data_IF_118121925111
#
_entry.id   IF_118121925111
#
_cell.length_a   1.000
_cell.length_b   1.000
_cell.length_c   1.000
_cell.angle_alpha   90.00
_cell.angle_beta   90.00
_cell.angle_gamma   90.00
#
_symmetry.space_group_name_H-M   'P 1'
#
loop_
_entity.id
_entity.type
_entity.pdbx_description
1 polymer ?
#
# COMPACT_ATOMS: atom_id res chain seq x y z
N UNK A 1 10.72 10.25 8.68
CA UNK A 1 11.35 11.13 7.82
C UNK A 1 10.85 12.23 7.42
N UNK A 2 11.50 12.89 6.77
CA UNK A 2 11.46 14.52 5.99
C UNK A 2 10.08 14.50 4.89
N UNK A 3 9.70 12.91 4.23
CA UNK A 3 8.53 12.99 3.72
C UNK A 3 7.53 12.80 4.00
N UNK A 4 7.48 12.55 5.18
CA UNK A 4 6.26 12.05 6.33
C UNK A 4 5.66 13.44 7.24
N UNK A 5 7.27 13.87 7.57
CA UNK A 5 6.82 15.17 8.08
C UNK A 5 6.32 16.18 6.95
N UNK A 6 6.58 16.33 6.21
CA UNK A 6 6.29 17.21 4.75
C UNK A 6 4.65 16.86 4.40
N UNK A 7 4.43 15.59 4.76
CA UNK A 7 2.77 15.40 4.15
C UNK A 7 1.80 15.76 5.47
N UNK A 8 2.49 15.93 6.50
CA UNK A 8 1.79 16.35 7.72
C UNK A 8 1.42 17.52 8.17
N UNK A 9 2.38 18.49 7.71
CA UNK A 9 2.76 19.92 7.74
C UNK A 9 1.30 20.51 7.52
N UNK A 10 0.50 20.16 5.84
CA UNK A 10 -0.59 20.83 5.63
C UNK A 10 -1.76 19.81 5.60
N UNK A 11 -1.80 19.02 6.59
CA UNK A 11 -3.25 18.06 6.33
C UNK A 11 -2.62 16.90 7.17
N UNK A 12 -3.70 16.61 8.75
CA UNK A 12 -3.52 15.22 9.20
C UNK A 12 -3.56 14.51 8.08
N UNK A 13 -1.98 13.86 8.66
CA UNK A 13 -1.92 12.41 8.33
C UNK A 13 -1.86 10.69 8.99
N UNK A 14 -2.50 9.77 8.65
CA UNK A 14 -2.32 8.67 9.27
C UNK A 14 -1.19 7.97 8.92
N UNK A 15 -0.24 7.47 9.48
CA UNK A 15 1.28 6.61 9.46
C UNK A 15 0.49 4.94 10.15
N UNK A 16 0.70 4.93 8.96
CA UNK A 16 0.79 2.91 9.15
C UNK A 16 1.59 2.22 8.76
N UNK A 17 2.45 1.64 9.51
CA UNK A 17 3.53 0.91 9.14
C UNK A 17 3.29 -0.79 9.77
N UNK A 18 3.16 -1.40 8.80
CA UNK A 18 3.09 -3.03 8.60
C UNK A 18 1.92 -3.27 10.04
N UNK A 19 0.69 -2.19 9.22
CA UNK A 19 0.07 -2.38 10.56
C UNK A 19 -0.95 -4.40 10.53
N UNK A 20 -1.08 -5.06 9.64
CA UNK A 20 -1.48 -6.21 9.59
C UNK A 20 -0.50 -7.27 9.48
N UNK A 21 0.34 -7.19 9.69
CA UNK A 21 2.27 -8.01 9.56
C UNK A 21 1.45 -8.89 10.36
N UNK A 22 1.29 -8.90 11.61
CA UNK A 22 1.29 -9.98 12.85
C UNK A 22 -0.16 -10.82 12.69
N UNK A 23 -0.95 -10.85 12.11
CA UNK A 23 -1.96 -11.48 11.90
C UNK A 23 -2.51 -12.57 10.95
N UNK A 24 -2.80 -13.84 10.72
CA UNK A 24 -3.19 -14.56 9.88
C UNK A 24 -3.70 -14.10 8.73
N UNK A 25 -3.87 -14.58 7.53
CA UNK A 25 -4.53 -14.47 6.07
C UNK A 25 -5.53 -14.17 6.21
N UNK A 26 -6.29 -14.62 6.62
CA UNK A 26 -7.99 -14.52 6.53
C UNK A 26 -8.37 -13.09 7.75
N UNK A 27 -7.54 -12.78 8.62
CA UNK A 27 -8.00 -11.75 9.81
C UNK A 27 -7.32 -10.83 8.93
N UNK A 28 -6.54 -10.66 8.47
CA UNK A 28 -5.57 -9.73 7.55
C UNK A 28 -6.69 -8.83 6.56
N UNK A 29 -7.14 -9.95 5.58
CA UNK A 29 -8.10 -9.61 4.72
C UNK A 29 -9.47 -8.66 5.26
N UNK A 30 -9.87 -8.79 6.58
CA UNK A 30 -11.01 -8.61 7.12
C UNK A 30 -10.66 -7.16 7.78
N UNK A 31 -8.93 -7.21 8.35
CA UNK A 31 -8.87 -5.81 8.49
C UNK A 31 -8.56 -5.05 7.77
N UNK A 32 -8.21 -4.68 6.66
CA UNK A 32 -7.34 -4.61 5.35
C UNK A 32 -9.09 -3.69 5.04
N UNK A 33 -9.90 -4.56 5.07
CA UNK A 33 -11.44 -4.10 3.99
C UNK A 33 -12.18 -3.37 5.65
N UNK A 34 -12.01 -3.39 6.57
CA UNK A 34 -12.68 -2.74 7.61
C UNK A 34 -11.90 -0.99 7.81
N UNK A 35 -10.20 -1.27 7.80
CA UNK A 35 -9.75 -0.39 7.84
C UNK A 35 -9.89 0.66 6.44
N UNK A 36 -9.75 0.25 5.33
CA UNK A 36 -10.64 0.81 4.11
C UNK A 36 -11.67 1.50 4.51
N UNK A 37 -12.70 1.30 5.23
CA UNK A 37 -13.82 1.60 5.47
C UNK A 37 -13.91 2.68 6.55
N UNK A 38 -13.48 2.49 7.57
CA UNK A 38 -13.46 3.36 8.76
C UNK A 38 -12.85 4.47 8.31
N UNK A 39 -11.63 4.55 7.32
CA UNK A 39 -10.35 5.44 6.88
C UNK A 39 -10.78 6.39 5.84
N UNK A 40 -11.67 6.31 5.37
CA UNK A 40 -12.46 7.36 4.64
C UNK A 40 -12.16 8.40 4.30
N UNK A 41 -11.73 9.36 3.62
CA UNK A 41 -12.00 10.63 3.58
C UNK A 41 -10.42 11.04 4.26
N UNK A 42 -9.45 10.42 4.93
CA UNK A 42 -8.49 10.10 5.54
C UNK A 42 -7.21 10.25 4.78
N UNK A 43 -5.91 10.92 4.49
CA UNK A 43 -4.95 10.79 3.91
C UNK A 43 -4.25 9.58 4.95
N UNK A 44 -3.37 8.71 4.44
CA UNK A 44 -2.86 7.53 4.87
C UNK A 44 -1.73 7.22 4.09
N UNK A 45 -0.34 6.91 4.62
CA UNK A 45 0.51 6.97 4.38
C UNK A 45 0.87 5.66 5.03
N UNK A 46 0.84 4.31 4.06
CA UNK A 46 0.82 3.05 4.19
C UNK A 46 2.29 2.85 3.66
N UNK A 47 2.69 1.92 4.80
CA UNK A 47 4.44 1.31 4.65
C UNK A 47 3.64 -0.02 4.81
N UNK A 48 4.18 -0.92 3.86
CA UNK A 48 4.29 -2.39 3.86
C UNK A 48 5.37 -3.09 2.51
N UNK A 49 5.82 -4.73 2.73
CA UNK A 49 5.96 -5.32 2.56
C UNK A 49 5.54 -6.19 1.56
N UNK A 50 4.16 -6.05 1.63
CA UNK A 50 3.76 -7.15 1.09
C UNK A 50 3.09 -6.39 -0.64
N UNK A 51 2.78 -6.77 -1.44
CA UNK A 51 2.52 -5.85 -2.87
C UNK A 51 1.17 -5.72 -3.37
N UNK A 52 0.59 -7.19 -2.43
CA UNK A 52 -0.85 -7.37 -2.59
C UNK A 52 -1.70 -6.43 -1.91
N UNK A 53 -1.41 -5.92 -1.04
CA UNK A 53 -1.92 -4.95 0.38
C UNK A 53 -1.39 -3.73 0.20
N UNK A 54 -0.71 -3.67 -0.80
CA UNK A 54 -0.36 -2.25 -1.27
C UNK A 54 -1.63 -1.89 -2.23
N UNK A 55 -1.82 -3.18 -3.20
CA UNK A 55 -2.64 -2.83 -4.57
C UNK A 55 -4.01 -3.07 -3.94
N UNK A 56 -4.16 -3.75 -3.21
CA UNK A 56 -5.61 -3.52 -2.55
C UNK A 56 -6.24 -2.21 -2.27
N UNK A 57 -5.11 -1.59 -0.90
CA UNK A 57 -5.43 -0.47 -0.34
C UNK A 57 -5.16 1.18 -1.25
N UNK A 58 -4.22 0.75 -1.78
CA UNK A 58 -3.63 2.41 -1.95
C UNK A 58 -4.47 2.57 -3.23
N UNK A 59 -4.69 4.17 -3.21
CA UNK A 59 -4.95 4.70 -4.21
C UNK A 59 -3.62 5.41 -5.46
N UNK A 60 -2.66 5.43 -4.65
CA UNK A 60 -1.34 5.28 -5.19
C UNK A 60 -0.14 4.63 -4.71
N UNK A 61 0.43 3.71 -5.24
CA UNK A 61 1.71 3.03 -4.88
C UNK A 61 2.82 3.27 -5.53
N UNK A 62 3.94 3.38 -4.50
CA UNK A 62 5.21 3.74 -4.63
C UNK A 62 6.15 2.84 -4.23
N UNK A 63 7.28 2.39 -5.33
CA UNK A 63 8.04 1.17 -4.77
C UNK A 63 9.42 1.57 -4.53
N UNK A 64 10.12 1.19 -3.17
CA UNK A 64 11.24 1.31 -2.61
C UNK A 64 12.18 0.37 -3.03
N UNK A 65 13.02 0.54 -3.93
CA UNK A 65 14.06 -0.67 -5.07
C UNK A 65 15.44 0.47 -5.00
N UNK A 66 16.64 -0.68 -4.99
CA UNK A 66 17.39 -0.31 -5.79
C UNK A 66 18.39 -0.26 -4.46
N UNK A 67 20.15 0.30 -4.99
CA UNK A 67 21.23 0.10 -3.97
C UNK A 67 21.97 1.40 -4.54
N UNK A 68 22.05 2.57 -4.01
CA UNK A 68 21.42 3.14 -3.12
C UNK A 68 19.62 2.91 -3.53
N UNK A 69 18.52 2.52 -2.07
CA UNK A 69 17.12 3.12 -2.65
C UNK A 69 16.58 4.05 -3.03
N UNK A 70 15.27 3.79 -3.89
CA UNK A 70 15.23 5.12 -4.23
C UNK A 70 13.28 4.64 -4.76
N UNK A 71 12.49 5.62 -4.91
CA UNK A 71 11.11 5.62 -5.43
C UNK A 71 11.09 5.08 -6.89
N UNK A 72 10.19 4.38 -6.98
CA UNK A 72 9.88 4.19 -8.75
C UNK A 72 8.59 5.10 -8.68
N UNK A 73 8.05 5.12 -9.98
CA UNK A 73 7.25 5.90 -10.71
C UNK A 73 6.16 5.68 -9.65
N UNK A 74 4.90 6.08 -9.40
CA UNK A 74 3.51 5.63 -8.66
C UNK A 74 2.42 5.14 -9.42
N UNK A 75 2.28 3.50 -8.92
CA UNK A 75 1.27 3.23 -9.55
C UNK A 75 0.08 3.47 -9.10
N UNK A 76 -1.29 3.74 -10.09
CA UNK A 76 -2.37 4.14 -9.92
C UNK A 76 -3.16 2.80 -10.76
N UNK A 77 -3.79 2.21 -9.82
CA UNK A 77 -4.35 0.85 -10.59
C UNK A 77 -6.12 1.84 -10.80
N UNK A 78 -6.23 1.19 -11.56
CA UNK A 78 -7.73 1.81 -12.68
C UNK A 78 -8.93 2.05 -11.50
N UNK A 79 -9.33 0.95 -10.61
CA UNK A 79 -10.18 1.03 -10.00
C UNK A 79 -10.20 1.38 -8.42
N UNK A 80 -10.66 1.72 -7.63
CA UNK A 80 -10.80 2.19 -6.30
C UNK A 80 -10.64 1.25 -5.00
N UNK A 81 -10.06 1.98 -4.34
CA UNK A 81 -9.54 0.69 -3.04
C UNK A 81 -11.27 0.59 -2.12
N UNK A 82 -11.43 -0.50 -1.42
CA UNK A 82 -10.60 -1.56 -1.46
C UNK A 82 -10.16 -2.29 -2.37
N UNK A 83 -9.21 -3.22 -3.24
CA UNK A 83 -9.77 -3.92 -4.58
C UNK A 83 -9.72 -4.93 -4.14
N UNK A 84 -10.59 -6.00 -4.47
CA UNK A 84 -10.87 -7.70 -4.46
C UNK A 84 -9.33 -8.55 -4.26
N UNK A 85 -9.12 -9.02 -3.39
CA UNK A 85 -8.21 -9.93 -3.51
C UNK A 85 -7.96 -11.19 -4.68
N UNK A 86 -9.03 -11.21 -4.99
CA UNK A 86 -8.75 -12.28 -5.93
C UNK A 86 -8.90 -11.68 -7.46
N UNK A 87 -8.93 -10.34 -7.43
CA UNK A 87 -8.51 -9.81 -9.15
C UNK A 87 -7.33 -10.20 -9.43
N UNK A 88 -7.09 -10.89 -11.11
CA UNK A 88 -6.11 -11.31 -11.62
C UNK A 88 -5.46 -10.20 -12.11
N UNK A 89 -5.80 -8.73 -11.91
CA UNK A 89 -5.20 -8.00 -12.38
C UNK A 89 -4.12 -7.13 -11.72
N UNK A 90 -4.73 -7.49 -10.27
CA UNK A 90 -3.87 -7.21 -8.79
C UNK A 90 -2.39 -8.10 -8.73
N UNK A 91 -2.78 -9.35 -8.62
CA UNK A 91 -2.28 -10.46 -9.17
C UNK A 91 -0.84 -10.57 -10.30
N UNK A 92 -1.38 -9.63 -11.34
CA UNK A 92 -0.34 -9.22 -12.14
C UNK A 92 0.89 -8.20 -11.83
N UNK A 93 -0.08 -7.53 -10.97
CA UNK A 93 0.94 -6.12 -10.71
C UNK A 93 1.64 -6.13 -9.76
N UNK A 94 1.17 -7.50 -8.76
CA UNK A 94 1.50 -7.26 -7.30
C UNK A 94 3.26 -8.49 -8.20
N UNK A 95 2.73 -9.72 -9.18
CA UNK A 95 3.99 -10.46 -9.79
C UNK A 95 5.12 -9.07 -10.59
N UNK A 96 4.75 -8.46 -11.02
CA UNK A 96 5.91 -7.23 -11.09
C UNK A 96 6.58 -6.69 -10.45
N UNK A 97 5.44 -6.23 -9.16
CA UNK A 97 6.28 -5.70 -8.35
C UNK A 97 7.65 -6.62 -7.58
N UNK A 98 7.31 -7.90 -7.33
CA UNK A 98 7.96 -8.42 -7.02
C UNK A 98 9.21 -9.08 -7.89
N UNK A 99 8.94 -8.85 -9.03
CA UNK A 99 10.15 -8.96 -9.92
C UNK A 99 11.06 -7.28 -9.40
N UNK A 100 10.42 -6.55 -9.86
CA UNK A 100 11.42 -5.32 -9.60
C UNK A 100 11.97 -5.02 -7.85
N UNK A 101 11.39 -5.73 -7.10
CA UNK A 101 11.95 -6.16 -5.50
C UNK A 101 13.36 -7.32 -5.49
N UNK A 102 13.15 -7.53 -6.08
CA UNK A 102 14.24 -9.12 -6.07
C UNK A 102 15.16 -8.70 -7.86
N UNK A 103 15.04 -7.64 -8.54
CA UNK A 103 16.11 -7.19 -9.12
C UNK A 103 16.84 -6.04 -8.60
#
# INVERSE_FOLDING_TARGET
>A
AALARTLMEDQPVVLMDEPFSAVDALTRLRLQDLAAELLVGRTILLVTHDPLEALRLGHQILVLSGEPASLGPALEPESLPPRPADDPALHSLAAGILRELAG
#
